data_IF_714801502741
#
_entry.id   IF_714801502741
#
_cell.length_a   1.000
_cell.length_b   1.000
_cell.length_c   1.000
_cell.angle_alpha   90.00
_cell.angle_beta   90.00
_cell.angle_gamma   90.00
#
_symmetry.space_group_name_H-M   'P 1'
#
loop_
_entity.id
_entity.type
_entity.pdbx_description
1 polymer ?
#
# COMPACT_ATOMS: atom_id res chain seq x y z
N UNK A 1 -13.99 -14.07 5.91
CA UNK A 1 -14.26 -13.72 4.40
C UNK A 1 -15.57 -12.74 4.38
N UNK A 2 -15.17 -11.89 3.49
CA UNK A 2 -16.10 -11.04 2.89
C UNK A 2 -16.67 -11.19 1.20
N UNK A 3 -18.06 -10.94 1.46
CA UNK A 3 -18.85 -10.98 0.05
C UNK A 3 -19.71 -9.28 -0.32
N UNK A 4 -19.39 -9.29 -1.38
CA UNK A 4 -19.69 -7.77 -1.87
C UNK A 4 -20.33 -7.85 -3.38
N UNK A 5 -21.98 -7.93 -3.57
CA UNK A 5 -22.35 -7.75 -4.40
C UNK A 5 -23.29 -6.62 -4.54
N UNK A 6 -23.14 -6.10 -6.17
CA UNK A 6 -24.14 -4.78 -6.49
C UNK A 6 -24.32 -5.46 -7.87
N UNK A 7 -25.44 -5.05 -7.70
CA UNK A 7 -26.37 -5.29 -9.46
C UNK A 7 -27.59 -3.89 -9.81
N UNK A 8 -27.15 -3.36 -10.63
CA UNK A 8 -28.03 -2.20 -11.08
C UNK A 8 -28.79 -2.54 -12.83
N UNK A 9 -29.60 -2.72 -12.51
CA UNK A 9 -30.76 -2.91 -13.72
C UNK A 9 -31.48 -2.04 -14.03
N UNK A 10 -30.77 -1.54 -15.39
CA UNK A 10 -31.67 -0.76 -16.33
C UNK A 10 -32.68 -1.13 -17.09
N UNK A 11 -34.24 -0.51 -17.59
CA UNK A 11 -35.45 -0.39 -17.96
C UNK A 11 -34.94 -0.99 -19.56
N UNK A 12 -33.87 0.03 -20.21
CA UNK A 12 -34.04 0.10 -21.83
C UNK A 12 -32.50 -0.65 -22.29
N UNK A 13 -31.36 -0.95 -20.61
CA UNK A 13 -30.12 -1.63 -21.47
C UNK A 13 -30.03 -2.58 -20.74
N UNK A 14 -29.24 -3.60 -20.91
CA UNK A 14 -28.54 -4.51 -19.97
C UNK A 14 -27.85 -4.50 -19.19
N UNK A 15 -28.15 -5.26 -17.71
CA UNK A 15 -27.98 -4.49 -16.21
C UNK A 15 -26.61 -4.60 -15.68
N UNK A 16 -25.93 -4.00 -15.63
CA UNK A 16 -24.29 -3.89 -14.48
C UNK A 16 -24.21 -4.96 -13.13
N UNK A 17 -23.34 -5.72 -13.17
CA UNK A 17 -23.37 -6.63 -12.33
C UNK A 17 -21.78 -6.86 -11.84
N UNK A 18 -22.04 -6.43 -10.57
CA UNK A 18 -20.01 -5.81 -10.14
C UNK A 18 -20.28 -7.24 -8.73
N UNK A 19 -19.49 -8.44 -8.46
CA UNK A 19 -19.08 -8.91 -7.31
C UNK A 19 -17.49 -8.67 -6.63
N UNK A 20 -17.24 -9.06 -5.55
CA UNK A 20 -16.12 -8.70 -5.15
C UNK A 20 -16.39 -9.68 -3.66
N UNK A 21 -15.44 -11.02 -4.18
CA UNK A 21 -15.04 -12.29 -3.00
C UNK A 21 -13.79 -12.11 -2.41
N UNK A 22 -14.00 -11.23 -1.08
CA UNK A 22 -12.32 -11.71 -0.61
C UNK A 22 -12.47 -12.48 0.72
N UNK A 23 -11.36 -13.40 0.37
CA UNK A 23 -10.86 -14.60 1.69
C UNK A 23 -10.23 -13.86 1.92
N UNK A 24 -9.79 -13.38 3.78
CA UNK A 24 -8.46 -13.30 4.35
C UNK A 24 -8.48 -14.11 5.47
N UNK A 25 -7.24 -15.15 5.39
CA UNK A 25 -6.88 -15.80 6.44
C UNK A 25 -5.48 -15.94 6.85
N UNK A 26 -5.57 -15.61 8.42
CA UNK A 26 -4.44 -15.52 9.65
C UNK A 26 -4.16 -17.35 9.88
N UNK A 27 -2.58 -17.45 9.86
CA UNK A 27 -2.18 -18.84 10.19
C UNK A 27 -0.75 -18.15 10.31
N UNK A 28 -0.32 -19.50 12.35
CA UNK A 28 0.53 -19.28 12.73
C UNK A 28 1.72 -20.57 12.24
N UNK A 29 2.67 -20.11 11.24
CA UNK A 29 3.25 -21.19 10.42
C UNK A 29 4.87 -21.17 11.41
N UNK A 30 5.10 -22.12 12.28
CA UNK A 30 6.41 -22.79 12.62
C UNK A 30 6.32 -21.72 13.92
N UNK A 31 8.01 -21.17 14.27
CA UNK A 31 8.07 -19.75 14.76
C UNK A 31 7.55 -18.66 14.34
N UNK A 32 7.08 -18.50 13.54
CA UNK A 32 6.45 -17.53 12.21
C UNK A 32 5.13 -17.15 12.73
N UNK A 33 4.42 -16.60 13.22
CA UNK A 33 3.01 -15.98 13.72
C UNK A 33 2.60 -14.79 13.31
N UNK A 34 1.31 -14.86 12.82
CA UNK A 34 1.20 -13.83 12.02
C UNK A 34 0.90 -14.01 10.87
N UNK A 35 1.10 -15.18 9.97
CA UNK A 35 1.20 -15.17 8.44
C UNK A 35 -0.58 -14.54 7.48
N UNK A 36 -0.73 -14.01 7.33
CA UNK A 36 -1.75 -13.42 6.29
C UNK A 36 -1.69 -13.43 4.99
N UNK A 37 -2.77 -14.70 4.64
CA UNK A 37 -3.02 -15.08 3.12
C UNK A 37 -4.33 -14.31 3.00
N UNK A 38 -4.34 -13.49 1.96
CA UNK A 38 -5.69 -12.95 1.57
C UNK A 38 -5.80 -13.23 0.42
N UNK A 39 -6.64 -13.45 -0.84
CA UNK A 39 -7.37 -13.87 -1.98
C UNK A 39 -8.56 -13.18 -2.20
N UNK A 40 -8.61 -11.81 -3.43
CA UNK A 40 -9.71 -11.21 -3.53
C UNK A 40 -10.07 -11.47 -4.80
N UNK A 41 -11.29 -11.78 -5.17
CA UNK A 41 -11.90 -11.91 -6.79
C UNK A 41 -13.07 -10.84 -7.16
N UNK A 42 -12.64 -10.02 -7.80
CA UNK A 42 -13.79 -8.95 -8.37
C UNK A 42 -13.75 -9.18 -9.89
N UNK A 43 -15.50 -9.39 -9.94
CA UNK A 43 -15.68 -8.89 -11.67
C UNK A 43 -16.38 -7.70 -11.42
N UNK A 44 -16.40 -6.91 -12.25
CA UNK A 44 -16.39 -5.49 -12.84
C UNK A 44 -17.49 -5.82 -14.12
N UNK A 45 -18.67 -5.64 -14.42
CA UNK A 45 -19.55 -5.62 -15.74
C UNK A 45 -20.17 -4.39 -15.99
N UNK A 46 -20.12 -3.49 -16.27
CA UNK A 46 -20.82 -2.35 -16.91
C UNK A 46 -21.29 -2.77 -18.40
N UNK A 47 -22.88 -2.14 -18.46
CA UNK A 47 -23.81 -2.08 -19.50
C UNK A 47 -23.13 -2.02 -20.95
N UNK A 48 -22.40 -0.97 -21.18
CA UNK A 48 -21.38 -0.81 -22.89
C UNK A 48 -19.94 -0.99 -22.25
N UNK A 49 -19.57 -1.82 -21.48
CA UNK A 49 -18.08 -1.46 -21.11
C UNK A 49 -17.43 -3.44 -21.37
N UNK A 50 -16.16 -4.00 -21.68
CA UNK A 50 -15.84 -5.58 -21.70
C UNK A 50 -15.58 -5.67 -19.86
N UNK A 51 -16.09 -6.81 -19.77
CA UNK A 51 -16.50 -7.52 -18.18
C UNK A 51 -14.84 -7.79 -18.19
N UNK A 52 -14.29 -6.98 -16.91
CA UNK A 52 -13.28 -6.98 -16.38
C UNK A 52 -12.86 -7.68 -15.20
N UNK A 53 -12.33 -8.86 -14.97
CA UNK A 53 -11.92 -9.96 -14.19
C UNK A 53 -10.85 -9.38 -13.62
N UNK A 54 -11.04 -9.11 -12.17
CA UNK A 54 -9.10 -8.96 -11.50
C UNK A 54 -9.39 -10.23 -10.10
N UNK A 55 -8.39 -10.62 -10.25
CA UNK A 55 -7.55 -11.68 -9.26
C UNK A 55 -6.83 -11.06 -8.58
N UNK A 56 -6.94 -11.35 -6.98
CA UNK A 56 -5.64 -10.26 -6.34
C UNK A 56 -5.51 -11.54 -5.06
N UNK A 57 -4.09 -11.61 -5.31
CA UNK A 57 -3.38 -12.90 -3.82
C UNK A 57 -2.64 -11.62 -3.03
N UNK A 58 -2.97 -12.00 -1.61
CA UNK A 58 -1.61 -11.16 -1.55
C UNK A 58 -0.91 -12.01 0.38
N UNK A 59 -0.08 -12.66 0.35
CA UNK A 59 0.43 -13.29 1.41
C UNK A 59 1.61 -12.12 2.29
N UNK A 60 1.56 -12.03 3.37
CA UNK A 60 2.14 -11.29 4.38
C UNK A 60 2.27 -12.12 5.52
N UNK A 61 3.85 -11.61 5.83
CA UNK A 61 4.45 -12.79 6.38
C UNK A 61 5.53 -11.84 7.36
N UNK A 62 5.18 -12.06 9.15
CA UNK A 62 6.12 -10.98 9.46
C UNK A 62 7.53 -11.67 10.22
N UNK A 63 8.54 -11.20 9.52
CA UNK A 63 10.15 -12.10 9.39
C UNK A 63 10.58 -11.10 10.84
N UNK A 64 10.80 -12.24 12.30
CA UNK A 64 11.29 -11.81 13.15
C UNK A 64 10.72 -11.04 13.96
N UNK A 65 11.25 -10.37 14.52
CA UNK A 65 10.03 -9.18 15.84
C UNK A 65 9.74 -7.58 15.27
N UNK A 66 10.66 -7.53 13.98
CA UNK A 66 10.25 -6.18 13.58
C UNK A 66 10.34 -6.11 11.80
N UNK A 67 10.30 -6.94 11.24
CA UNK A 67 9.99 -7.13 9.85
C UNK A 67 8.65 -7.76 9.33
N UNK A 68 8.57 -7.15 8.31
CA UNK A 68 7.67 -7.69 7.45
C UNK A 68 7.66 -7.78 5.75
N UNK A 69 7.61 -8.97 5.07
CA UNK A 69 7.77 -9.50 4.06
C UNK A 69 6.27 -9.56 3.20
N UNK A 70 6.08 -8.90 2.49
CA UNK A 70 4.78 -9.11 1.50
C UNK A 70 4.97 -9.82 0.10
N UNK A 71 4.15 -10.15 -0.46
CA UNK A 71 4.33 -10.56 -1.72
C UNK A 71 2.78 -10.66 -2.01
N UNK A 72 2.29 -9.57 -3.29
CA UNK A 72 1.23 -9.90 -3.44
C UNK A 72 1.10 -9.92 -5.36
N UNK A 73 0.05 -10.48 -6.07
CA UNK A 73 0.09 -11.08 -7.25
C UNK A 73 -1.58 -10.93 -7.65
N UNK A 74 -1.65 -9.85 -8.82
CA UNK A 74 -2.75 -9.22 -9.32
C UNK A 74 -2.92 -9.13 -10.37
N UNK A 75 -3.72 -10.04 -10.75
CA UNK A 75 -4.08 -11.13 -12.56
C UNK A 75 -5.40 -10.01 -13.13
N UNK A 76 -5.34 -9.62 -14.11
CA UNK A 76 -7.00 -9.06 -14.87
C UNK A 76 -7.12 -10.06 -16.20
N UNK A 77 -8.15 -10.11 -16.80
CA UNK A 77 -8.62 -10.64 -17.91
C UNK A 77 -8.20 -10.54 -18.95
N UNK A 78 -7.28 -9.45 -18.97
CA UNK A 78 -6.81 -8.70 -20.09
C UNK A 78 -5.32 -9.21 -20.54
N UNK A 79 -4.86 -9.82 -20.00
CA UNK A 79 -3.56 -10.39 -20.00
C UNK A 79 -2.61 -9.83 -18.87
N UNK A 80 -2.73 -8.65 -18.43
CA UNK A 80 -1.86 -7.59 -17.33
C UNK A 80 -1.86 -8.74 -16.22
N UNK A 81 -0.60 -9.07 -15.80
CA UNK A 81 -0.17 -9.83 -14.73
C UNK A 81 0.80 -8.75 -13.69
N UNK A 82 0.85 -8.61 -12.59
CA UNK A 82 1.48 -7.72 -11.83
C UNK A 82 1.40 -8.06 -10.19
N UNK A 83 3.20 -8.43 -10.10
CA UNK A 83 3.76 -9.38 -9.26
C UNK A 83 4.56 -8.32 -8.15
N UNK A 84 4.15 -8.02 -6.68
CA UNK A 84 5.10 -6.75 -6.01
C UNK A 84 5.30 -7.59 -5.17
N UNK A 85 6.33 -7.60 -4.50
CA UNK A 85 7.52 -8.27 -3.54
C UNK A 85 7.56 -6.85 -2.31
N UNK A 86 7.23 -6.80 -1.15
CA UNK A 86 7.61 -5.67 -0.33
C UNK A 86 8.04 -5.99 0.89
N UNK A 87 9.01 -5.31 1.19
CA UNK A 87 10.06 -5.83 2.49
C UNK A 87 10.20 -4.38 3.03
N UNK A 88 9.31 -4.60 4.76
CA UNK A 88 9.04 -3.34 5.38
C UNK A 88 9.87 -3.58 6.42
N UNK A 89 10.02 -2.65 7.24
CA UNK A 89 11.17 -3.25 8.36
C UNK A 89 11.13 -1.76 9.29
N UNK A 90 10.86 -2.40 10.82
CA UNK A 90 10.01 -1.60 11.93
C UNK A 90 10.87 -1.31 13.48
N UNK A 91 12.27 -1.72 12.94
CA UNK A 91 12.90 -2.27 13.97
C UNK A 91 13.29 -0.71 14.71
N UNK A 92 13.27 0.01 14.25
CA UNK A 92 13.52 1.47 15.04
C UNK A 92 12.00 2.05 15.23
N UNK A 93 12.07 2.38 15.99
CA UNK A 93 10.47 3.28 16.65
C UNK A 93 10.84 4.51 15.97
N UNK A 94 11.84 5.05 15.71
CA UNK A 94 11.81 6.14 15.36
C UNK A 94 11.70 6.47 13.57
N UNK A 95 12.53 5.60 13.11
CA UNK A 95 13.09 5.09 11.39
C UNK A 95 12.27 4.12 10.98
N UNK A 96 11.14 4.11 10.37
CA UNK A 96 10.49 2.80 9.69
C UNK A 96 11.19 3.27 7.71
N UNK A 97 11.19 1.97 7.40
CA UNK A 97 11.49 2.17 5.54
C UNK A 97 10.91 0.93 5.31
N UNK A 98 10.71 1.08 3.81
CA UNK A 98 10.04 -0.29 3.17
C UNK A 98 10.58 0.20 1.45
N UNK A 99 11.06 -0.84 0.79
CA UNK A 99 11.23 -1.43 -0.49
C UNK A 99 10.02 -2.06 -1.19
N UNK A 100 10.15 -1.70 -2.26
CA UNK A 100 8.93 -2.56 -3.32
C UNK A 100 9.39 -2.88 -4.67
N UNK A 101 9.79 -4.47 -5.04
CA UNK A 101 9.70 -4.68 -6.37
C UNK A 101 8.88 -5.21 -7.34
N UNK A 102 8.54 -4.84 -7.95
CA UNK A 102 7.63 -4.78 -9.19
C UNK A 102 7.62 -5.59 -10.18
N UNK A 103 7.07 -6.56 -10.53
CA UNK A 103 7.01 -6.90 -11.88
C UNK A 103 5.56 -6.66 -12.67
N UNK A 104 5.25 -5.76 -14.21
CA UNK A 104 3.96 -6.16 -14.10
C UNK A 104 4.58 -6.30 -15.61
N UNK A 105 3.98 -7.79 -16.26
CA UNK A 105 3.54 -8.07 -17.77
C UNK A 105 2.26 -7.70 -18.39
N UNK A 106 2.22 -7.39 -19.17
CA UNK A 106 1.29 -6.64 -20.17
C UNK A 106 1.14 -7.56 -21.95
N UNK A 107 0.46 -7.63 -22.36
CA UNK A 107 -0.13 -8.04 -23.83
C UNK A 107 1.16 -7.25 -24.58
N UNK A 108 1.77 -6.20 -24.47
CA UNK A 108 2.60 -5.55 -24.93
C UNK A 108 4.08 -5.39 -24.72
N UNK A 109 4.34 -6.46 -23.16
CA UNK A 109 5.74 -6.21 -23.15
C UNK A 109 5.74 -5.75 -21.36
N UNK A 110 6.76 -6.69 -20.67
CA UNK A 110 6.96 -6.15 -19.15
C UNK A 110 7.55 -5.41 -19.06
N UNK A 111 7.59 -4.80 -17.45
CA UNK A 111 7.81 -3.55 -17.04
C UNK A 111 8.65 -4.48 -15.98
N UNK A 112 9.86 -3.73 -15.26
CA UNK A 112 10.02 -4.11 -13.72
C UNK A 112 9.96 -2.29 -12.82
N UNK A 113 9.50 -2.55 -11.97
CA UNK A 113 9.28 -1.32 -11.12
C UNK A 113 9.96 -1.50 -9.34
N UNK A 114 10.63 -0.76 -9.77
CA UNK A 114 11.59 -0.54 -8.20
C UNK A 114 11.47 0.77 -7.38
N UNK A 115 10.76 0.67 -6.01
CA UNK A 115 10.28 1.67 -5.64
C UNK A 115 10.67 1.43 -3.69
N UNK A 116 11.02 2.66 -2.99
CA UNK A 116 11.11 2.21 -1.87
C UNK A 116 10.71 3.89 -1.03
N UNK A 117 10.73 3.96 0.58
CA UNK A 117 10.37 5.04 0.86
C UNK A 117 11.16 4.82 2.70
N UNK A 118 11.54 6.04 2.96
CA UNK A 118 12.12 5.73 4.45
C UNK A 118 11.49 6.99 5.01
N UNK A 119 10.81 7.03 6.06
CA UNK A 119 10.36 7.82 7.59
C UNK A 119 11.03 7.92 8.87
N UNK A 120 11.78 8.81 8.93
CA UNK A 120 12.57 9.03 10.15
C UNK A 120 11.74 9.99 10.91
N UNK A 121 11.31 10.04 11.98
CA UNK A 121 10.67 11.39 13.42
C UNK A 121 12.01 11.67 14.11
N UNK A 122 12.08 12.87 13.65
CA UNK A 122 13.12 13.57 14.92
C UNK A 122 12.61 14.34 15.43
N UNK A 123 13.07 14.78 16.75
CA UNK A 123 12.98 15.37 17.59
C UNK A 123 11.88 16.89 17.19
N UNK A 124 12.69 17.81 16.11
CA UNK A 124 12.00 18.81 15.44
C UNK A 124 10.94 18.86 14.19
N UNK A 125 10.57 17.69 14.01
CA UNK A 125 9.92 17.11 12.68
C UNK A 125 10.02 15.83 12.75
N UNK A 126 8.95 15.78 11.59
CA UNK A 126 8.92 14.01 10.67
C UNK A 126 10.09 14.55 8.97
N UNK A 127 10.70 13.49 8.84
CA UNK A 127 11.42 13.79 7.40
C UNK A 127 10.91 12.18 6.96
N UNK A 128 10.83 12.37 5.68
CA UNK A 128 11.05 11.01 4.70
C UNK A 128 11.22 11.22 3.65
N UNK A 129 11.80 10.22 2.78
CA UNK A 129 11.90 9.93 1.00
C UNK A 129 11.53 8.90 0.53
N UNK A 130 10.93 9.38 -0.64
CA UNK A 130 10.49 8.15 -1.33
C UNK A 130 10.87 8.08 -3.29
N UNK A 131 11.27 7.27 -3.12
CA UNK A 131 11.83 6.97 -4.68
C UNK A 131 10.98 5.72 -5.38
N UNK A 132 10.66 6.25 -6.84
CA UNK A 132 10.58 5.09 -7.87
C UNK A 132 10.89 5.06 -8.81
N UNK A 133 11.35 3.94 -9.42
CA UNK A 133 11.95 3.65 -10.44
C UNK A 133 11.27 2.67 -11.52
N UNK A 134 10.70 2.76 -12.61
CA UNK A 134 10.05 2.12 -13.29
C UNK A 134 11.19 2.09 -14.96
N UNK A 135 12.17 1.34 -14.99
CA UNK A 135 12.74 1.10 -16.36
C UNK A 135 11.74 1.39 -17.66
N UNK A 136 12.38 2.39 -18.58
CA UNK A 136 11.51 2.41 -19.63
C UNK A 136 10.12 3.20 -19.62
N UNK A 137 10.06 3.50 -18.46
CA UNK A 137 8.61 4.47 -18.38
C UNK A 137 9.18 5.36 -17.38
N UNK A 138 9.04 5.77 -16.32
CA UNK A 138 9.50 7.40 -15.30
C UNK A 138 10.21 7.12 -13.71
N UNK A 139 10.78 7.66 -13.78
CA UNK A 139 11.74 7.87 -12.50
C UNK A 139 11.49 9.23 -11.61
N UNK A 140 11.32 8.95 -10.07
CA UNK A 140 10.87 9.83 -9.25
C UNK A 140 11.88 9.31 -7.77
N UNK A 141 11.84 10.84 -7.46
CA UNK A 141 12.57 10.63 -6.37
C UNK A 141 11.21 12.35 -5.31
N UNK A 142 11.03 11.75 -4.28
CA UNK A 142 10.18 12.45 -3.69
C UNK A 142 10.84 12.68 -2.37
N UNK A 143 10.66 13.75 -1.63
CA UNK A 143 11.56 14.10 -0.40
C UNK A 143 10.29 14.97 0.45
N UNK A 144 10.25 14.66 1.92
CA UNK A 144 8.87 14.86 2.46
C UNK A 144 9.68 15.55 3.57
N UNK A 145 8.79 16.83 4.45
CA UNK A 145 9.70 17.04 5.89
C UNK A 145 8.44 17.69 6.28
N UNK A 146 7.80 17.81 7.42
CA UNK A 146 7.16 18.07 8.42
C UNK A 146 7.07 18.01 9.76
N UNK A 147 7.66 19.96 9.59
CA UNK A 147 8.14 20.38 10.98
C UNK A 147 7.35 21.67 11.50
N UNK A 148 7.53 22.19 12.37
CA UNK A 148 6.88 23.96 12.70
C UNK A 148 8.25 24.58 13.25
N UNK A 149 8.57 25.93 12.94
CA UNK A 149 9.62 26.60 12.51
C UNK A 149 8.91 27.75 13.45
N UNK A 150 9.19 28.14 14.74
CA UNK A 150 8.50 29.78 15.49
C UNK A 150 10.21 30.19 15.63
N UNK A 151 10.02 31.66 14.63
CA UNK A 151 11.14 32.62 14.83
C UNK A 151 10.45 33.62 15.86
N UNK A 152 11.12 33.99 16.73
CA UNK A 152 10.72 35.23 17.75
C UNK A 152 11.98 36.13 17.65
N UNK A 153 11.86 37.26 18.28
CA UNK A 153 13.02 38.17 17.95
C UNK A 153 14.25 38.19 19.19
N UNK A 154 13.99 36.94 19.82
CA UNK A 154 14.51 36.86 21.29
C UNK A 154 15.29 35.33 20.93
N UNK A 155 14.94 34.70 19.41
CA UNK A 155 15.12 33.00 19.12
C UNK A 155 14.65 32.54 18.51
N UNK A 156 14.89 30.86 17.66
CA UNK A 156 14.31 30.56 16.69
C UNK A 156 14.25 28.58 17.38
N UNK A 157 12.63 28.57 17.53
CA UNK A 157 12.75 27.07 17.80
C UNK A 157 11.85 26.33 17.07
N UNK A 158 12.57 25.03 16.75
CA UNK A 158 11.59 24.29 15.68
C UNK A 158 11.42 23.13 16.76
N UNK A 159 9.93 22.35 16.23
CA UNK A 159 8.52 22.02 17.19
C UNK A 159 8.37 20.54 15.98
N UNK A 160 8.00 19.56 16.84
CA UNK A 160 7.19 18.88 15.92
C UNK A 160 6.19 19.35 15.09
N UNK A 161 5.82 18.67 13.77
CA UNK A 161 4.25 19.67 13.75
C UNK A 161 3.19 19.03 14.02
N UNK A 162 2.56 19.90 14.65
CA UNK A 162 1.18 19.62 15.19
C UNK A 162 0.17 19.52 14.37
N UNK A 163 0.05 17.66 14.03
CA UNK A 163 -0.91 17.78 13.03
C UNK A 163 -2.42 17.45 14.27
N UNK A 164 -3.04 18.84 14.06
CA UNK A 164 -4.67 19.03 14.55
C UNK A 164 -4.45 18.79 16.30
N UNK A 165 -6.57 19.64 16.73
CA UNK A 165 -6.69 19.70 17.37
C UNK A 165 -7.19 17.83 18.41
N UNK A 166 -6.15 17.88 18.98
CA UNK A 166 -5.95 15.94 19.73
C UNK A 166 -5.92 16.72 21.15
N UNK A 167 -7.12 16.41 22.28
CA UNK A 167 -6.83 16.94 23.48
C UNK A 167 -5.21 16.08 24.11
N UNK A 168 -4.86 16.48 25.16
CA UNK A 168 -3.96 16.46 25.68
C UNK A 168 -4.23 15.34 26.79
N UNK A 169 -3.58 14.02 26.83
CA UNK A 169 -3.61 13.19 27.99
C UNK A 169 -2.48 13.38 28.91
N UNK A 170 -2.80 13.94 30.18
CA UNK A 170 -1.17 14.49 30.91
C UNK A 170 -1.40 12.91 31.91
N UNK A 171 -0.85 12.17 31.67
CA UNK A 171 -0.08 11.07 32.97
C UNK A 171 0.59 11.99 33.68
N UNK A 172 0.05 12.36 34.56
CA UNK A 172 0.95 12.00 36.19
C UNK A 172 1.87 11.68 36.67
#
# INVERSE_FOLDING_TARGET
ASLSLSRISYWNTDGSNNWTLSVSKSADIGSVHGVNLSLSLSRNQTAYSLTQNQAWLSVSVPWGDSRQVSYSMQKDNRGSMQQTLNYSDFHSPDTTWNISAGHSQYDSGSSNSFSGNIQSRLPYGQAGADFTLQPGQYRSLGLNWYGSLTATAHGAAFSPSMAGNKPRMHTD
#
